data_IF_055445730903
#
_entry.id   IF_055445730903
#
_cell.length_a   1.000
_cell.length_b   1.000
_cell.length_c   1.000
_cell.angle_alpha   90.00
_cell.angle_beta   90.00
_cell.angle_gamma   90.00
#
_symmetry.space_group_name_H-M   'P 1'
#
loop_
_entity.id
_entity.type
_entity.pdbx_description
1 polymer ?
#
# COMPACT_ATOMS: atom_id res chain seq x y z
N UNK A 1 -34.18 9.28 -10.00
CA UNK A 1 -32.97 8.61 -10.79
C UNK A 1 -31.47 9.44 -11.24
N UNK A 2 -31.23 10.67 -12.33
CA UNK A 2 -30.37 11.23 -12.69
C UNK A 2 -29.93 12.17 -11.38
N UNK A 3 -30.24 12.41 -10.42
CA UNK A 3 -30.11 13.38 -9.33
C UNK A 3 -28.59 12.34 -8.74
N UNK A 4 -29.13 10.72 -8.84
CA UNK A 4 -28.40 9.99 -7.50
C UNK A 4 -26.85 9.69 -8.55
N UNK A 5 -27.10 9.20 -10.14
CA UNK A 5 -26.17 9.37 -10.53
C UNK A 5 -24.97 10.00 -10.92
N UNK A 6 -25.43 11.50 -10.48
CA UNK A 6 -24.73 12.53 -11.17
C UNK A 6 -23.84 12.78 -9.64
N UNK A 7 -24.34 12.70 -8.47
CA UNK A 7 -23.94 12.40 -6.77
C UNK A 7 -22.83 10.77 -7.02
N UNK A 8 -23.35 9.64 -7.46
CA UNK A 8 -22.41 8.94 -7.54
C UNK A 8 -21.41 9.12 -8.39
N UNK A 9 -21.29 9.43 -9.81
CA UNK A 9 -20.02 10.01 -10.62
C UNK A 9 -19.47 11.18 -9.74
N UNK A 10 -19.84 12.16 -9.59
CA UNK A 10 -19.14 13.06 -8.55
C UNK A 10 -18.02 12.52 -7.49
N UNK A 11 -19.05 11.80 -6.90
CA UNK A 11 -18.04 10.77 -5.51
C UNK A 11 -17.32 10.06 -5.90
N UNK A 12 -16.88 9.38 -7.01
CA UNK A 12 -16.06 8.36 -7.87
C UNK A 12 -14.99 9.18 -8.34
N UNK A 13 -15.16 10.52 -9.16
CA UNK A 13 -14.16 11.43 -9.20
C UNK A 13 -13.47 11.84 -7.88
N UNK A 14 -14.00 12.75 -7.05
CA UNK A 14 -13.83 13.03 -5.56
C UNK A 14 -12.32 11.57 -4.61
N UNK A 15 -13.22 10.66 -5.23
CA UNK A 15 -12.57 9.19 -4.37
C UNK A 15 -10.89 9.30 -4.81
N UNK A 16 -11.50 9.18 -6.85
CA UNK A 16 -9.92 9.01 -7.46
C UNK A 16 -8.64 10.18 -7.08
N UNK A 17 -9.62 10.97 -6.97
CA UNK A 17 -8.70 12.65 -6.39
C UNK A 17 -8.14 12.68 -5.16
N UNK A 18 -9.03 11.52 -4.13
CA UNK A 18 -8.65 11.91 -2.87
C UNK A 18 -7.05 10.29 -2.77
N UNK A 19 -7.75 9.82 -3.36
CA UNK A 19 -6.67 8.49 -3.39
C UNK A 19 -5.32 8.41 -4.03
N UNK A 20 -5.06 9.22 -5.20
CA UNK A 20 -4.28 10.41 -5.88
C UNK A 20 -3.28 11.24 -4.41
N UNK A 21 -4.03 11.78 -3.84
CA UNK A 21 -3.50 12.58 -3.11
C UNK A 21 -2.95 12.33 -2.21
N UNK A 22 -3.71 10.92 -1.40
CA UNK A 22 -3.02 10.13 -0.22
C UNK A 22 -1.92 9.46 -0.74
N UNK A 23 -1.78 8.67 -1.89
CA UNK A 23 -0.60 8.22 -2.70
C UNK A 23 0.45 9.27 -2.47
N UNK A 24 -0.03 10.72 -3.22
CA UNK A 24 0.98 11.56 -3.59
C UNK A 24 1.64 12.10 -1.98
N UNK A 25 0.85 11.86 -1.14
CA UNK A 25 1.26 12.40 0.50
C UNK A 25 2.43 11.33 1.16
N UNK A 26 1.67 9.93 0.85
CA UNK A 26 2.40 8.79 1.51
C UNK A 26 3.87 8.61 0.38
N UNK A 27 3.78 9.51 -0.55
CA UNK A 27 5.51 9.64 -1.40
C UNK A 27 6.12 10.36 -1.22
N UNK A 28 5.06 11.73 -0.80
CA UNK A 28 5.99 12.62 -0.63
C UNK A 28 6.84 12.81 0.89
N UNK A 29 8.44 13.24 0.37
CA UNK A 29 9.11 13.64 1.86
C UNK A 29 8.48 14.87 2.19
N UNK A 30 8.90 14.41 4.04
CA UNK A 30 8.88 15.63 4.88
C UNK A 30 9.91 16.69 4.17
N UNK A 31 9.14 18.08 3.61
CA UNK A 31 10.16 19.16 3.17
C UNK A 31 10.08 19.19 1.55
N UNK A 32 9.33 19.14 0.97
CA UNK A 32 8.92 19.59 -0.55
C UNK A 32 8.24 20.75 -0.49
N UNK A 33 8.76 21.71 -0.45
CA UNK A 33 7.98 23.24 -0.52
C UNK A 33 9.09 23.86 -1.14
N UNK A 34 8.95 23.72 -2.45
CA UNK A 34 10.55 24.57 -3.72
C UNK A 34 11.24 23.37 -3.68
N UNK A 35 11.77 23.48 -5.41
CA UNK A 35 12.75 22.50 -5.63
C UNK A 35 14.13 22.99 -5.02
N UNK A 36 14.49 22.35 -4.37
CA UNK A 36 16.28 21.78 -3.84
C UNK A 36 16.39 20.95 -3.74
N UNK A 37 17.46 20.22 -4.58
CA UNK A 37 17.80 18.82 -4.56
C UNK A 37 18.63 18.60 -3.24
N UNK A 38 17.39 18.62 -2.23
CA UNK A 38 18.11 18.28 -0.72
C UNK A 38 18.60 16.90 -0.54
N UNK A 39 19.85 16.55 -0.56
CA UNK A 39 21.14 15.42 -0.16
C UNK A 39 20.19 14.53 0.94
N UNK A 40 19.70 13.51 0.30
CA UNK A 40 19.23 11.94 0.77
C UNK A 40 20.68 11.90 1.78
N UNK A 41 20.93 11.49 3.12
CA UNK A 41 21.68 10.93 3.30
C UNK A 41 22.34 10.21 3.03
N UNK A 42 24.16 10.40 2.75
CA UNK A 42 24.87 9.14 1.46
C UNK A 42 24.92 8.14 1.81
N UNK A 43 24.81 8.14 3.59
CA UNK A 43 23.93 6.17 3.98
C UNK A 43 23.09 5.64 3.40
N UNK A 44 22.11 6.29 2.63
CA UNK A 44 21.24 5.58 2.66
C UNK A 44 20.98 5.27 0.98
N UNK A 45 21.65 6.16 0.07
CA UNK A 45 21.84 5.77 -1.32
C UNK A 45 23.16 4.86 -1.30
N UNK A 46 23.84 4.87 -0.91
CA UNK A 46 24.66 4.02 -0.88
C UNK A 46 24.28 2.49 -0.37
N UNK A 47 23.18 1.87 0.14
CA UNK A 47 22.82 1.06 0.40
C UNK A 47 21.88 0.18 -0.26
N UNK A 48 21.59 -1.03 -0.21
CA UNK A 48 20.35 -1.74 -0.59
C UNK A 48 19.36 -1.03 -0.26
N UNK A 49 17.97 -1.37 -0.97
CA UNK A 49 16.77 -0.79 -0.12
C UNK A 49 16.54 -2.07 0.48
N UNK A 50 15.15 -2.12 1.15
CA UNK A 50 14.55 -2.80 1.90
C UNK A 50 13.24 -3.28 1.74
N UNK A 51 12.68 -3.84 1.44
CA UNK A 51 11.17 -4.67 1.75
C UNK A 51 11.24 -5.55 2.75
N UNK A 52 10.65 -4.83 3.65
CA UNK A 52 9.77 -5.49 4.61
C UNK A 52 8.47 -5.99 4.87
N UNK A 53 8.39 -7.15 4.63
CA UNK A 53 7.03 -7.84 4.55
C UNK A 53 6.44 -8.26 6.20
N UNK A 54 5.26 -7.60 6.74
CA UNK A 54 4.73 -8.05 7.69
C UNK A 54 3.56 -8.92 7.53
N UNK A 55 3.46 -10.42 7.95
CA UNK A 55 2.61 -11.19 8.28
C UNK A 55 1.99 -11.68 9.14
N UNK A 56 0.48 -11.56 9.63
CA UNK A 56 -0.33 -11.73 10.65
C UNK A 56 -1.76 -11.70 10.79
N UNK A 57 -2.16 -12.40 11.58
CA UNK A 57 -3.73 -12.46 11.81
C UNK A 57 -4.35 -10.74 12.28
N UNK A 58 -5.39 -10.41 11.62
CA UNK A 58 -6.31 -9.55 12.33
C UNK A 58 -6.08 -9.58 13.81
N UNK A 59 -5.89 -8.45 14.82
CA UNK A 59 -5.32 -8.60 16.07
C UNK A 59 -4.12 -9.41 16.62
N UNK A 60 -3.38 -10.08 15.93
CA UNK A 60 -2.12 -10.53 16.11
C UNK A 60 -1.01 -9.60 17.04
N UNK A 61 -1.04 -8.14 16.57
CA UNK A 61 -0.17 -7.08 17.40
C UNK A 61 0.82 -6.53 16.32
N UNK A 62 0.60 -6.48 14.81
CA UNK A 62 1.64 -6.36 14.16
C UNK A 62 2.00 -5.03 14.30
N UNK A 63 1.00 -3.90 15.26
CA UNK A 63 1.18 -2.72 14.79
C UNK A 63 1.88 -2.22 15.51
N UNK A 64 1.49 -3.27 17.27
CA UNK A 64 2.74 -3.49 18.08
C UNK A 64 4.52 -3.52 17.96
N UNK A 65 4.34 -4.67 17.02
CA UNK A 65 5.92 -5.46 16.41
C UNK A 65 6.29 -4.09 15.63
N UNK A 66 5.94 -3.65 14.96
CA UNK A 66 5.79 -2.50 14.30
C UNK A 66 6.54 -1.47 14.82
N UNK A 67 6.36 -0.62 15.60
CA UNK A 67 6.21 0.35 16.77
C UNK A 67 7.90 -0.44 16.66
N UNK A 68 8.01 -0.68 17.47
CA UNK A 68 9.42 -1.50 17.90
C UNK A 68 10.56 -2.07 17.18
N UNK A 69 10.86 -2.08 15.93
CA UNK A 69 11.03 -2.45 14.54
C UNK A 69 11.53 -0.82 14.24
N UNK A 70 10.12 -0.20 14.13
CA UNK A 70 10.95 1.58 14.19
C UNK A 70 11.54 1.81 14.95
N UNK A 71 12.04 1.18 16.15
CA UNK A 71 12.93 2.28 17.22
C UNK A 71 14.18 1.38 16.77
N UNK A 72 14.53 0.32 15.88
CA UNK A 72 15.77 -0.43 15.97
C UNK A 72 16.93 0.49 15.21
N UNK A 73 18.05 0.89 15.42
CA UNK A 73 19.01 1.47 14.20
C UNK A 73 18.95 1.34 13.00
N UNK A 74 18.63 0.53 12.65
CA UNK A 74 18.66 0.86 10.98
C UNK A 74 17.18 2.03 10.24
N UNK A 75 16.12 1.61 11.05
CA UNK A 75 14.73 2.27 10.79
C UNK A 75 14.44 3.33 11.37
N UNK A 76 15.43 3.35 12.60
CA UNK A 76 14.90 4.93 13.11
C UNK A 76 15.79 6.21 12.54
N UNK A 77 16.85 5.64 11.51
CA UNK A 77 17.42 6.72 10.40
C UNK A 77 16.79 6.49 8.51
N UNK A 78 16.28 5.95 8.42
CA UNK A 78 15.37 5.06 7.46
C UNK A 78 13.87 5.76 7.53
N UNK A 79 13.20 5.52 8.48
CA UNK A 79 11.95 5.54 8.98
C UNK A 79 11.32 6.86 7.99
N UNK A 80 11.99 8.11 8.02
CA UNK A 80 11.28 9.23 7.43
C UNK A 80 10.94 8.95 6.08
N UNK A 81 12.37 8.28 5.00
CA UNK A 81 12.09 8.08 4.11
C UNK A 81 11.40 6.69 3.61
N UNK A 82 10.89 5.91 4.39
CA UNK A 82 10.39 4.95 4.46
C UNK A 82 8.59 5.02 3.73
N UNK A 83 8.14 3.97 2.91
CA UNK A 83 6.79 3.92 2.61
C UNK A 83 6.42 2.51 3.53
N UNK A 84 5.12 3.17 4.32
CA UNK A 84 4.37 1.97 4.88
C UNK A 84 3.11 1.80 4.09
N UNK A 85 2.97 0.56 3.48
CA UNK A 85 1.96 -0.16 2.86
C UNK A 85 0.61 -0.48 3.72
N UNK A 86 -0.30 -0.18 4.03
CA UNK A 86 -1.02 -0.85 4.45
C UNK A 86 -2.88 -0.68 3.95
N UNK A 87 -3.37 -1.39 3.72
CA UNK A 87 -4.92 -1.28 2.73
C UNK A 87 -5.72 -0.62 3.88
N UNK A 88 -5.68 -0.93 4.80
CA UNK A 88 -6.47 -0.73 5.85
C UNK A 88 -6.93 0.82 6.15
N UNK A 89 -5.28 1.07 5.63
CA UNK A 89 -5.57 2.98 5.90
C UNK A 89 -6.20 3.44 4.68
N UNK A 90 -6.17 3.10 4.06
CA UNK A 90 -6.86 3.35 2.55
C UNK A 90 -7.99 3.69 3.01
N UNK A 91 -9.14 2.71 3.59
CA UNK A 91 -10.41 2.20 3.86
C UNK A 91 -10.89 3.74 4.70
N UNK A 92 -10.25 4.01 5.77
CA UNK A 92 -10.54 5.30 6.40
C UNK A 92 -10.70 6.58 6.21
N UNK A 93 -9.53 7.14 4.90
CA UNK A 93 -9.63 7.84 4.42
C UNK A 93 -10.48 8.04 2.66
N UNK A 94 -11.01 6.76 2.78
CA UNK A 94 -12.19 7.00 1.57
C UNK A 94 -13.53 7.63 1.87
N UNK A 95 -13.72 9.00 0.62
CA UNK A 95 -14.85 9.74 0.94
C UNK A 95 -15.73 9.06 1.18
N UNK A 96 -16.08 7.91 0.14
CA UNK A 96 -17.27 7.13 0.14
C UNK A 96 -17.80 6.12 1.98
N UNK A 97 -16.32 5.97 2.11
CA UNK A 97 -16.95 5.30 3.84
C UNK A 97 -17.03 6.20 4.58
N UNK A 98 -16.54 7.41 4.75
CA UNK A 98 -16.78 8.58 5.61
C UNK A 98 -18.75 8.99 5.25
N UNK A 99 -18.69 9.45 4.19
CA UNK A 99 -20.09 9.69 3.88
C UNK A 99 -21.17 8.61 3.94
N UNK A 100 -20.80 7.09 4.52
CA UNK A 100 -21.91 6.14 4.72
C UNK A 100 -21.98 6.05 5.96
N UNK A 101 -20.83 5.97 6.84
CA UNK A 101 -20.94 5.82 8.13
C UNK A 101 -21.30 6.88 9.00
N UNK A 102 -21.63 8.13 8.27
CA UNK A 102 -21.72 9.79 8.75
C UNK A 102 -23.36 9.59 8.60
N UNK A 103 -24.09 8.64 7.88
CA UNK A 103 -25.27 8.85 7.47
C UNK A 103 -26.25 7.64 7.83
N UNK A 104 -25.73 6.39 8.81
CA UNK A 104 -26.41 5.51 9.67
C UNK A 104 -27.27 4.41 8.56
N UNK A 105 -27.01 4.50 7.38
CA UNK A 105 -27.75 3.63 6.76
C UNK A 105 -27.13 1.86 6.62
N UNK A 106 -27.11 1.47 7.70
CA UNK A 106 -26.35 -0.05 7.73
C UNK A 106 -26.92 -0.98 7.09
N UNK A 107 -27.46 -0.70 5.75
CA UNK A 107 -27.51 -2.21 4.96
C UNK A 107 -27.37 -1.88 3.52
N UNK A 108 -26.97 -0.47 3.43
CA UNK A 108 -25.81 -0.27 2.26
C UNK A 108 -24.67 -0.80 2.43
N UNK A 109 -23.93 -0.94 4.05
CA UNK A 109 -22.49 -1.04 4.66
C UNK A 109 -21.82 -1.99 4.26
N UNK A 110 -22.45 -3.19 3.72
CA UNK A 110 -21.82 -4.29 3.01
C UNK A 110 -21.64 -4.48 1.47
N UNK A 111 -22.18 -3.92 0.62
CA UNK A 111 -21.77 -3.82 -0.61
C UNK A 111 -20.86 -2.76 -0.77
N UNK A 112 -21.06 -1.84 0.16
CA UNK A 112 -20.30 -0.51 0.16
C UNK A 112 -18.96 -0.64 0.49
N UNK A 113 -18.81 -1.92 1.69
CA UNK A 113 -17.47 -2.27 2.24
C UNK A 113 -16.76 -3.16 1.44
N UNK A 114 -17.38 -3.64 0.36
CA UNK A 114 -16.46 -4.42 -0.50
C UNK A 114 -15.80 -3.69 -1.67
N UNK A 115 -16.97 -2.48 -2.00
CA UNK A 115 -16.59 -1.69 -3.29
C UNK A 115 -15.30 -0.74 -2.48
N UNK A 116 -15.39 -0.26 -1.09
CA UNK A 116 -14.52 0.20 -0.60
C UNK A 116 -13.07 -0.37 -0.29
N UNK A 117 -12.91 -1.78 0.15
CA UNK A 117 -11.97 -2.59 -0.03
C UNK A 117 -11.40 -2.87 -1.30
N UNK A 118 -11.92 -3.08 -2.44
CA UNK A 118 -11.35 -3.20 -3.97
C UNK A 118 -10.29 -2.02 -4.13
N UNK A 119 -10.96 -0.48 -3.95
CA UNK A 119 -10.29 0.75 -4.17
C UNK A 119 -8.80 0.81 -3.26
N UNK A 120 -9.19 0.27 -1.80
CA UNK A 120 -8.40 0.23 -0.49
C UNK A 120 -7.00 -0.46 -1.39
N UNK A 121 -6.76 -1.76 -2.02
CA UNK A 121 -6.37 -3.16 -2.30
C UNK A 121 -5.34 -2.22 -3.39
N UNK A 122 -6.34 -1.89 -4.80
CA UNK A 122 -5.55 -1.49 -5.09
C UNK A 122 -4.58 0.00 -5.15
N UNK A 123 -5.07 1.21 -4.70
CA UNK A 123 -4.27 1.71 -3.90
C UNK A 123 -3.26 1.79 -3.22
N UNK A 124 -3.00 0.75 -2.33
CA UNK A 124 -1.88 0.31 -1.67
C UNK A 124 -1.10 -0.71 -2.22
N UNK A 125 -1.61 -1.65 -3.83
CA UNK A 125 -1.09 -2.06 -4.51
C UNK A 125 -0.10 -0.54 -5.85
N UNK A 126 -0.40 -0.06 -6.34
CA UNK A 126 -0.38 0.97 -7.12
C UNK A 126 0.67 1.67 -6.44
N UNK A 127 0.77 2.02 -4.86
CA UNK A 127 1.61 2.72 -3.70
C UNK A 127 2.89 2.01 -3.75
N UNK A 128 2.68 0.41 -3.49
CA UNK A 128 3.60 -0.58 -3.45
C UNK A 128 4.78 -0.44 -4.75
N UNK A 129 4.07 -0.84 -5.97
CA UNK A 129 4.83 -0.69 -7.24
C UNK A 129 5.77 0.25 -7.64
N UNK A 130 5.13 1.24 -6.77
CA UNK A 130 5.35 3.08 -7.36
C UNK A 130 7.09 3.04 -6.35
N UNK A 131 6.82 2.83 -5.21
CA UNK A 131 7.82 2.55 -4.22
C UNK A 131 8.87 1.62 -4.74
N UNK A 132 8.53 0.47 -4.95
CA UNK A 132 9.56 -0.47 -5.47
C UNK A 132 10.50 -0.24 -6.32
N UNK A 133 9.30 0.56 -7.37
CA UNK A 133 10.24 0.98 -8.89
C UNK A 133 11.30 1.86 -8.41
N UNK A 134 10.84 2.52 -7.50
CA UNK A 134 12.08 4.10 -7.29
C UNK A 134 13.20 4.03 -6.22
N UNK A 135 12.87 2.41 -5.75
CA UNK A 135 14.63 2.27 -4.52
C UNK A 135 13.86 2.67 -3.49
N UNK A 136 12.97 3.00 -2.97
CA UNK A 136 12.89 2.99 -1.72
C UNK A 136 12.28 2.24 -0.46
N UNK A 137 12.92 2.12 0.61
CA UNK A 137 12.40 1.54 1.51
C UNK A 137 10.77 1.20 1.73
N UNK A 138 10.61 -0.13 2.12
CA UNK A 138 8.67 -0.22 1.86
C UNK A 138 8.55 -1.15 2.82
N UNK A 139 8.16 -0.62 3.42
CA UNK A 139 7.50 -1.49 4.86
C UNK A 139 5.93 -2.37 4.60
N UNK A 140 5.78 -3.22 4.25
CA UNK A 140 3.97 -3.78 4.00
C UNK A 140 3.62 -4.17 4.85
N UNK A 141 2.17 -3.79 5.22
CA UNK A 141 1.52 -4.50 6.54
C UNK A 141 0.20 -5.39 6.03
N UNK A 142 0.44 -6.29 6.23
CA UNK A 142 -0.70 -7.26 5.50
C UNK A 142 -1.22 -8.48 6.44
N UNK A 143 -1.54 -9.80 5.56
CA UNK A 143 -1.72 -10.62 6.56
C UNK A 143 -0.59 -11.71 5.84
N UNK A 144 -0.27 -11.80 4.74
CA UNK A 144 0.55 -12.63 3.86
C UNK A 144 0.01 -13.96 3.72
N UNK A 145 -1.99 -13.80 3.65
CA UNK A 145 -2.15 -15.11 3.75
C UNK A 145 -2.40 -15.56 2.20
N UNK A 146 -2.08 -14.88 1.09
CA UNK A 146 -2.45 -15.01 -0.61
C UNK A 146 -1.41 -15.51 -0.93
N UNK A 147 -0.78 -16.64 -1.14
CA UNK A 147 0.40 -16.95 -1.53
C UNK A 147 1.03 -16.56 -2.57
N UNK A 148 -0.40 -16.73 -3.78
CA UNK A 148 0.48 -15.97 -5.25
C UNK A 148 0.73 -14.45 -5.13
N UNK A 149 -0.01 -13.73 -4.94
CA UNK A 149 0.52 -12.28 -4.17
C UNK A 149 1.65 -12.06 -3.96
N UNK A 150 2.25 -12.79 -2.74
CA UNK A 150 3.24 -12.69 -2.25
C UNK A 150 4.71 -13.23 -2.97
N UNK A 151 4.61 -14.53 -3.53
CA UNK A 151 5.68 -14.80 -4.76
C UNK A 151 5.75 -13.59 -5.41
N UNK A 152 4.77 -13.28 -6.17
CA UNK A 152 5.00 -12.39 -7.32
C UNK A 152 5.67 -10.82 -7.26
N UNK A 153 5.24 -10.90 -5.58
CA UNK A 153 5.26 -9.13 -5.05
C UNK A 153 7.35 -9.40 -5.01
N UNK A 154 7.17 -10.98 -4.04
CA UNK A 154 9.08 -11.26 -4.14
C UNK A 154 9.71 -11.12 -5.49
N UNK A 155 9.29 -11.71 -6.18
CA UNK A 155 9.16 -11.84 -7.41
C UNK A 155 9.70 -10.44 -8.39
N UNK A 156 9.24 -9.72 -8.53
CA UNK A 156 8.80 -8.29 -8.61
C UNK A 156 9.89 -7.43 -7.80
N UNK A 157 10.30 -7.23 -6.38
CA UNK A 157 11.17 -6.57 -5.89
C UNK A 157 12.70 -7.18 -6.11
N UNK A 158 12.69 -8.79 -6.27
CA UNK A 158 13.90 -9.17 -6.75
C UNK A 158 14.27 -8.54 -7.66
N UNK A 159 13.26 -8.54 -8.74
CA UNK A 159 14.07 -7.87 -10.62
C UNK A 159 13.82 -6.30 -10.77
N UNK A 160 12.78 -5.00 -9.65
CA UNK A 160 12.89 -3.99 -9.97
C UNK A 160 13.92 -3.28 -10.19
N UNK A 161 15.17 -3.72 -9.60
CA UNK A 161 16.59 -3.39 -9.91
C UNK A 161 16.89 -3.15 -11.56
N UNK A 162 16.67 -4.53 -12.74
CA UNK A 162 16.54 -4.38 -14.03
C UNK A 162 15.80 -4.39 -14.92
N UNK A 163 14.43 -4.14 -14.07
CA UNK A 163 13.18 -3.65 -15.37
C UNK A 163 12.29 -2.72 -14.34
N UNK A 164 11.56 -1.62 -15.03
CA UNK A 164 10.14 -0.99 -13.93
C UNK A 164 8.63 -2.22 -14.19
N UNK A 165 8.09 -2.18 -13.28
CA UNK A 165 6.75 -2.78 -13.11
C UNK A 165 5.86 -2.23 -12.84
N UNK A 166 4.07 -2.36 -13.43
CA UNK A 166 2.98 -1.62 -13.39
C UNK A 166 2.58 -2.82 -12.50
N UNK A 167 0.69 -1.85 -12.11
CA UNK A 167 0.11 -2.77 -11.69
C UNK A 167 -0.71 -4.20 -12.89
N UNK A 168 -0.57 -5.55 -12.53
CA UNK A 168 -1.44 -6.34 -13.38
C UNK A 168 -2.85 -6.44 -13.15
N UNK A 169 -3.66 -7.28 -13.79
CA UNK A 169 -5.30 -7.26 -13.84
C UNK A 169 -5.71 -7.50 -12.16
N UNK A 170 -4.66 -8.15 -11.63
CA UNK A 170 -5.33 -8.77 -10.57
C UNK A 170 -5.51 -10.07 -10.04
N UNK A 171 -6.23 -10.52 -9.24
CA UNK A 171 -7.66 -11.85 -9.73
C UNK A 171 -8.56 -11.39 -10.64
N UNK A 172 -8.85 -12.42 -11.18
CA UNK A 172 -10.05 -12.23 -11.86
C UNK A 172 -10.59 -13.47 -12.22
N UNK A 173 -12.02 -14.20 -12.41
CA UNK A 173 -12.60 -15.11 -12.76
C UNK A 173 -13.45 -14.45 -13.48
N UNK A 174 -13.21 -14.88 -15.05
CA UNK A 174 -13.60 -15.03 -16.01
C UNK A 174 -15.20 -15.35 -16.22
N UNK A 175 -15.81 -14.94 -16.70
CA UNK A 175 -17.40 -15.77 -17.30
C UNK A 175 -17.37 -17.19 -17.82
N UNK A 176 -16.04 -17.82 -18.53
CA UNK A 176 -16.02 -19.03 -18.64
C UNK A 176 -15.23 -19.74 -17.48
N UNK A 177 -15.38 -19.24 -16.20
CA UNK A 177 -14.95 -20.13 -14.79
C UNK A 177 -12.98 -20.06 -14.93
N UNK A 178 -12.53 -19.32 -16.83
CA UNK A 178 -11.00 -19.31 -16.53
C UNK A 178 -10.90 -18.17 -14.96
N UNK A 179 -9.61 -18.92 -14.17
CA UNK A 179 -9.11 -17.74 -13.40
C UNK A 179 -7.74 -17.17 -13.60
N UNK A 180 -7.89 -15.64 -13.88
CA UNK A 180 -6.20 -15.33 -14.32
C UNK A 180 -6.32 -14.08 -12.74
N UNK A 181 -4.89 -14.72 -13.01
CA UNK A 181 -4.21 -14.35 -11.60
C UNK A 181 -2.70 -13.67 -11.66
N UNK A 182 -2.41 -12.34 -11.96
CA UNK A 182 -1.62 -11.61 -12.11
C UNK A 182 -1.33 -10.08 -11.51
N UNK A 183 -0.85 -10.02 -10.79
CA UNK A 183 -0.82 -8.69 -9.87
C UNK A 183 0.29 -7.56 -10.28
N UNK A 184 1.68 -8.26 -10.79
CA UNK A 184 2.70 -7.19 -11.58
C UNK A 184 2.84 -7.62 -12.95
N UNK A 185 3.07 -6.73 -13.96
CA UNK A 185 3.35 -6.74 -15.34
C UNK A 185 4.31 -5.57 -15.50
N UNK A 186 5.48 -6.32 -16.12
CA UNK A 186 6.88 -5.92 -16.28
C UNK A 186 6.68 -4.72 -17.80
N UNK A 187 7.03 -3.34 -17.47
CA UNK A 187 7.08 -2.67 -18.81
C UNK A 187 8.08 -2.76 -19.23
N UNK A 188 7.72 -3.27 -20.90
CA UNK A 188 8.84 -3.22 -21.75
C UNK A 188 9.70 -2.40 -22.31
N UNK A 189 10.68 -2.16 -22.54
CA UNK A 189 11.93 -0.88 -22.55
C UNK A 189 11.69 -0.27 -24.16
N UNK A 190 10.56 0.82 -24.11
CA UNK A 190 10.32 1.25 -25.29
C UNK A 190 8.65 2.08 -24.74
N UNK A 191 8.24 1.69 -23.66
CA UNK A 191 7.00 2.37 -22.75
C UNK A 191 7.30 3.56 -21.54
N UNK A 192 8.10 3.58 -21.79
CA UNK A 192 9.11 4.22 -20.69
C UNK A 192 9.21 5.79 -20.90
N UNK A 193 7.93 6.07 -20.35
CA UNK A 193 7.98 7.68 -20.53
C UNK A 193 9.01 8.29 -20.68
N UNK A 194 8.99 9.38 -21.90
CA UNK A 194 10.47 10.07 -22.41
C UNK A 194 10.64 10.75 -20.93
N UNK A 195 9.95 11.54 -20.10
CA UNK A 195 10.48 12.23 -19.54
C UNK A 195 11.09 11.86 -17.75
N UNK A 196 11.62 10.47 -18.22
CA UNK A 196 12.35 9.92 -17.37
C UNK A 196 13.63 9.43 -17.90
N UNK A 197 13.82 9.73 -18.97
CA UNK A 197 15.87 9.72 -19.52
C UNK A 197 16.29 10.43 -19.31
N UNK A 198 15.80 12.11 -18.68
CA UNK A 198 16.76 13.21 -18.71
C UNK A 198 17.31 13.23 -17.22
N UNK A 199 17.04 12.50 -16.01
CA UNK A 199 17.52 12.60 -14.65
C UNK A 199 18.13 11.21 -14.97
N UNK A 200 18.73 10.81 -15.41
CA UNK A 200 19.64 9.44 -15.46
C UNK A 200 21.25 9.62 -15.27
N UNK A 201 20.99 10.49 -13.92
CA UNK A 201 22.49 9.80 -13.14
C UNK A 201 22.21 8.76 -12.85
N UNK A 202 23.16 7.71 -13.97
CA UNK A 202 23.41 5.93 -13.38
C UNK A 202 23.13 5.47 -12.15
N UNK A 203 22.38 5.84 -11.26
CA UNK A 203 22.69 5.50 -9.84
C UNK A 203 21.86 3.87 -10.47
N UNK A 204 22.85 3.04 -10.69
CA UNK A 204 22.26 1.45 -10.88
C UNK A 204 21.64 0.93 -9.50
N UNK A 205 20.28 0.90 -9.69
CA UNK A 205 19.32 0.49 -9.02
C UNK A 205 19.54 -0.64 -7.83
N UNK A 206 19.98 -0.64 -6.71
CA UNK A 206 20.42 -1.42 -6.41
C UNK A 206 19.22 -3.19 -6.07
N UNK A 207 20.06 -4.26 -5.81
CA UNK A 207 19.09 -5.27 -5.61
C UNK A 207 18.19 -4.96 -4.34
N UNK A 208 17.03 -5.51 -4.12
CA UNK A 208 16.45 -4.92 -2.46
C UNK A 208 16.90 -6.12 -1.79
N UNK A 209 17.05 -5.78 -0.54
CA UNK A 209 16.90 -6.89 0.92
C UNK A 209 15.47 -7.29 1.13
N UNK A 210 15.28 -8.55 0.82
CA UNK A 210 13.44 -8.49 1.43
C UNK A 210 13.85 -9.28 2.65
N UNK A 211 12.80 -9.09 3.84
CA UNK A 211 12.91 -9.50 5.07
C UNK A 211 11.61 -9.85 5.33
N UNK A 212 11.28 -11.17 6.08
CA UNK A 212 9.99 -11.42 6.25
C UNK A 212 9.94 -11.54 8.07
N UNK A 213 8.82 -10.60 8.74
CA UNK A 213 8.27 -10.49 10.22
C UNK A 213 7.20 -11.68 10.03
N UNK A 214 6.49 -12.71 10.53
CA UNK A 214 5.49 -12.97 11.04
C UNK A 214 4.98 -12.53 12.19
N UNK A 215 4.08 -12.19 12.70
CA UNK A 215 3.71 -12.17 14.00
C UNK A 215 2.63 -12.71 14.29
N UNK A 216 2.61 -13.95 15.30
CA UNK A 216 1.51 -14.68 15.51
C UNK A 216 1.17 -14.23 16.84
N UNK A 217 -0.47 -14.74 17.02
CA UNK A 217 -0.80 -14.59 18.48
C UNK A 217 -1.70 -15.93 18.85
N UNK A 218 -2.03 -16.37 19.80
CA UNK A 218 -2.96 -17.24 20.54
C UNK A 218 -4.78 -16.77 20.35
N UNK A 219 -5.49 -17.43 19.25
CA UNK A 219 -6.48 -17.17 18.22
C UNK A 219 -7.36 -16.71 19.77
N UNK A 220 -7.88 -16.99 21.37
CA UNK A 220 -8.06 -16.74 21.47
C UNK A 220 -8.02 -15.54 22.20
N UNK A 221 -6.87 -15.09 22.41
CA UNK A 221 -6.12 -13.40 22.99
C UNK A 221 -6.77 -12.84 21.43
N UNK A 222 -6.39 -13.07 20.22
CA UNK A 222 -6.70 -12.02 19.40
C UNK A 222 -7.88 -11.87 18.56
N UNK A 223 -9.06 -12.67 19.03
CA UNK A 223 -10.45 -12.83 19.26
C UNK A 223 -10.59 -11.53 20.28
N UNK A 224 -10.37 -11.61 21.48
CA UNK A 224 -10.69 -10.61 22.50
C UNK A 224 -10.10 -9.30 22.18
N UNK A 225 -9.19 -9.16 21.84
CA UNK A 225 -8.18 -7.81 21.30
C UNK A 225 -9.37 -7.66 20.65
N UNK A 226 -9.60 -8.10 19.34
CA UNK A 226 -10.75 -7.55 18.61
C UNK A 226 -12.27 -7.28 18.58
N UNK A 227 -12.60 -7.84 19.95
CA UNK A 227 -13.75 -7.36 20.44
C UNK A 227 -13.99 -6.07 21.33
N UNK A 228 -12.74 -5.71 21.95
CA UNK A 228 -12.12 -5.08 22.74
C UNK A 228 -12.05 -3.67 21.87
N UNK A 229 -11.07 -3.92 21.00
CA UNK A 229 -11.21 -2.87 19.89
C UNK A 229 -12.44 -2.76 19.37
N UNK A 230 -13.48 -2.75 18.86
CA UNK A 230 -14.37 -2.36 18.22
C UNK A 230 -15.65 -1.77 19.23
N UNK A 231 -15.08 -2.77 20.61
CA UNK A 231 -16.06 -1.54 21.72
C UNK A 231 -15.48 -0.24 22.44
N UNK A 232 -14.19 0.06 21.59
CA UNK A 232 -13.34 1.11 21.96
C UNK A 232 -13.70 2.17 20.78
N UNK A 233 -13.53 1.85 20.10
CA UNK A 233 -14.45 2.59 18.73
C UNK A 233 -15.56 3.01 19.26
N UNK A 234 -16.87 1.80 19.31
CA UNK A 234 -18.43 2.55 19.38
C UNK A 234 -18.26 3.48 20.37
N UNK A 235 -17.57 3.26 21.31
CA UNK A 235 -17.57 4.57 22.80
C UNK A 235 -17.00 6.02 22.58
N UNK A 236 -16.07 6.36 21.54
CA UNK A 236 -15.54 7.52 20.77
C UNK A 236 -16.29 8.30 20.30
N UNK A 237 -17.72 7.39 19.41
CA UNK A 237 -18.88 8.22 18.92
C UNK A 237 -19.87 8.72 19.52
#
# INVERSE_FOLDING_TARGET
KQRFEKVTKDLKMKRVFSTLVEEMKAIRREGESHCTDVMVPAALSERSPVLLLMGGGMGAGKSTVLKDIMKESFWSGAATNAVVVEADAFKETDVIYRALSSKGHHDDMLQTAELVHQSSTDAASSLLVTALNEGRDVIMDGTLSWVPFVEQTIAMARNVHKSRYRMGVGYKVNEDGTVIENYWEQVKEGEEDYQQKENRQVFSRKPYRIELVGVVCDAYLAVVRGIRYAYQYHKQR
#
